data_IF_746101609183
#
_entry.id   IF_746101609183
#
_cell.length_a   1.000
_cell.length_b   1.000
_cell.length_c   1.000
_cell.angle_alpha   90.00
_cell.angle_beta   90.00
_cell.angle_gamma   90.00
#
_symmetry.space_group_name_H-M   'P 1'
#
loop_
_entity.id
_entity.type
_entity.pdbx_description
1 polymer ?
#
# COMPACT_ATOMS: atom_id res chain seq x y z
N UNK A 1 -3.12 -24.31 20.95
CA UNK A 1 -4.68 -23.95 20.43
C UNK A 1 -4.63 -24.40 19.01
N UNK A 2 -4.67 -25.29 18.53
CA UNK A 2 -4.40 -25.73 17.07
C UNK A 2 -5.28 -25.54 16.07
N UNK A 3 -4.44 -24.99 15.24
CA UNK A 3 -4.99 -24.15 13.76
C UNK A 3 -4.60 -25.54 13.15
N UNK A 4 -6.44 -25.56 12.08
CA UNK A 4 -6.50 -26.39 11.35
C UNK A 4 -5.72 -26.61 9.95
N UNK A 5 -5.14 -27.54 9.26
CA UNK A 5 -4.53 -27.32 8.11
C UNK A 5 -5.64 -27.30 7.21
N UNK A 6 -5.61 -26.50 6.26
CA UNK A 6 -6.29 -25.90 5.35
C UNK A 6 -6.73 -24.81 5.23
N UNK A 7 -6.61 -23.35 5.80
CA UNK A 7 -6.90 -22.20 5.62
C UNK A 7 -5.65 -21.22 4.81
N UNK A 8 -6.25 -21.83 3.10
CA UNK A 8 -6.37 -20.69 2.34
C UNK A 8 -6.21 -19.29 2.77
N UNK A 9 -4.91 -18.89 3.21
CA UNK A 9 -4.98 -17.46 2.92
C UNK A 9 -4.92 -17.11 1.52
N UNK A 10 -6.70 -16.00 1.45
CA UNK A 10 -6.73 -15.66 0.48
C UNK A 10 -5.76 -14.72 0.16
N UNK A 11 -5.19 -14.34 -1.35
CA UNK A 11 -4.65 -13.51 -1.52
C UNK A 11 -4.77 -12.22 -1.13
N UNK A 12 -3.97 -11.32 -1.25
CA UNK A 12 -4.58 -10.37 -1.10
C UNK A 12 -4.60 -9.43 -2.36
N UNK A 13 -4.61 -9.56 -3.42
CA UNK A 13 -4.41 -8.75 -4.80
C UNK A 13 -4.55 -10.30 -5.52
N UNK A 14 -5.94 -10.29 -6.85
CA UNK A 14 -5.74 -11.26 -7.57
C UNK A 14 -4.48 -11.16 -8.13
N UNK A 15 -3.71 -10.33 -8.58
CA UNK A 15 -2.36 -10.03 -9.05
C UNK A 15 -1.48 -10.67 -8.28
N UNK A 16 -1.25 -11.96 -9.19
CA UNK A 16 -0.09 -13.32 -8.20
C UNK A 16 1.04 -12.60 -8.38
N UNK A 17 1.60 -11.59 -8.79
CA UNK A 17 2.83 -10.94 -8.84
C UNK A 17 2.98 -9.90 -7.62
N UNK A 18 1.45 -8.78 -7.12
CA UNK A 18 1.63 -8.05 -5.89
C UNK A 18 2.20 -8.54 -4.56
N UNK A 19 2.18 -9.81 -4.30
CA UNK A 19 3.02 -10.28 -3.25
C UNK A 19 4.19 -10.94 -3.41
N UNK A 20 4.19 -10.68 -4.36
CA UNK A 20 6.33 -11.21 -5.21
C UNK A 20 7.01 -9.75 -4.71
N UNK A 21 6.35 -8.24 -5.47
CA UNK A 21 7.02 -7.08 -5.04
C UNK A 21 6.89 -6.59 -4.11
N UNK A 22 5.81 -6.83 -2.97
CA UNK A 22 5.79 -6.66 -1.43
C UNK A 22 6.60 -7.43 -1.20
N UNK A 23 6.85 -8.71 -1.10
CA UNK A 23 8.09 -8.89 -0.23
C UNK A 23 9.34 -8.71 -0.68
N UNK A 24 9.39 -7.86 -2.00
CA UNK A 24 10.50 -6.90 -2.19
C UNK A 24 11.19 -5.97 -1.93
N UNK A 25 9.62 -5.38 -1.15
CA UNK A 25 9.94 -3.85 -0.67
C UNK A 25 9.87 -3.75 0.96
N UNK A 26 8.85 -4.98 1.19
CA UNK A 26 9.20 -4.68 2.89
C UNK A 26 10.50 -4.74 3.56
N UNK A 27 11.69 -5.46 2.89
CA UNK A 27 13.09 -5.30 3.85
C UNK A 27 13.36 -4.46 3.59
N UNK A 28 12.99 -3.38 3.26
CA UNK A 28 13.49 -1.72 2.71
C UNK A 28 12.79 -0.25 3.37
N UNK A 29 11.62 -0.90 3.80
CA UNK A 29 10.75 0.31 4.37
C UNK A 29 10.02 -0.57 5.63
N UNK A 30 10.12 -1.50 5.86
CA UNK A 30 9.11 -2.05 6.53
C UNK A 30 7.67 -2.12 6.67
N UNK A 31 7.42 -3.67 7.52
CA UNK A 31 5.75 -3.81 6.87
C UNK A 31 5.03 -2.73 7.26
N UNK A 32 4.78 -2.38 8.37
CA UNK A 32 4.26 -1.03 8.98
C UNK A 32 4.20 0.06 7.24
N UNK A 33 4.95 0.15 6.94
CA UNK A 33 5.12 1.30 6.06
C UNK A 33 4.75 1.08 4.68
N UNK A 34 4.77 -0.15 4.53
CA UNK A 34 4.69 -0.87 3.40
C UNK A 34 2.67 -0.77 3.42
N UNK A 35 2.59 -1.92 4.90
CA UNK A 35 0.62 -1.88 4.86
C UNK A 35 0.28 -0.08 5.17
N UNK A 36 0.72 0.87 5.44
CA UNK A 36 0.26 2.19 5.16
C UNK A 36 0.12 2.84 4.02
N UNK A 37 1.40 2.52 3.17
CA UNK A 37 1.17 2.74 1.51
C UNK A 37 0.30 2.06 0.88
N UNK A 38 -0.14 0.74 0.97
CA UNK A 38 -1.31 0.30 0.30
C UNK A 38 -2.31 0.75 0.75
N UNK A 39 -2.82 0.32 2.38
CA UNK A 39 -3.56 1.16 3.06
C UNK A 39 -4.00 2.80 2.53
N UNK A 40 -3.33 3.61 2.31
CA UNK A 40 -4.11 5.34 1.85
C UNK A 40 -4.15 5.05 -0.13
N UNK A 41 -3.60 3.97 -0.17
CA UNK A 41 -4.14 4.14 -1.81
C UNK A 41 -5.72 3.45 -1.63
N UNK A 42 -5.59 2.19 -0.78
CA UNK A 42 -7.00 1.54 -1.33
C UNK A 42 -8.06 2.94 -0.50
N UNK A 43 -7.59 3.40 0.32
CA UNK A 43 -8.99 4.39 1.09
C UNK A 43 -9.39 5.31 -0.01
N UNK A 44 -8.32 5.92 -0.78
CA UNK A 44 -8.26 7.12 -1.32
C UNK A 44 -9.23 6.33 -2.82
N UNK A 45 -9.26 5.56 -3.12
CA UNK A 45 -10.32 4.85 -4.22
C UNK A 45 -11.17 4.21 -3.75
N UNK A 46 -11.87 4.10 -2.29
CA UNK A 46 -12.87 3.96 -1.90
C UNK A 46 -13.04 2.22 -2.06
N UNK A 47 -11.89 1.81 -1.99
CA UNK A 47 -11.93 -0.09 -2.33
C UNK A 47 -11.35 -0.87 -0.62
N UNK A 48 -13.24 -0.92 -0.28
CA UNK A 48 -13.38 -1.21 1.03
C UNK A 48 -13.18 -2.44 1.72
N UNK A 49 -12.93 -3.42 0.72
CA UNK A 49 -12.52 -4.92 1.08
C UNK A 49 -10.95 -5.15 1.15
N UNK A 50 -10.30 -4.38 -0.12
CA UNK A 50 -8.88 -4.06 0.15
C UNK A 50 -8.20 -3.22 1.21
N UNK A 51 -8.98 -2.08 1.55
CA UNK A 51 -9.03 -1.36 2.89
C UNK A 51 -8.59 -2.30 3.79
N UNK A 52 -9.97 -3.03 4.18
CA UNK A 52 -10.06 -4.01 5.43
C UNK A 52 -9.22 -5.33 5.44
N UNK A 53 -9.04 -5.93 4.25
CA UNK A 53 -8.03 -6.64 4.41
C UNK A 53 -6.38 -6.14 5.05
N UNK A 54 -6.20 -4.97 5.10
CA UNK A 54 -4.91 -4.56 5.61
C UNK A 54 -5.10 -3.96 7.23
N UNK A 55 -6.28 -3.66 7.13
CA UNK A 55 -6.90 -2.89 8.87
C UNK A 55 -6.87 -4.36 9.62
N UNK A 56 -7.11 -5.49 9.18
CA UNK A 56 -6.65 -6.62 9.58
C UNK A 56 -5.40 -7.19 10.11
N UNK A 57 -4.58 -6.79 8.62
CA UNK A 57 -3.02 -7.36 8.59
C UNK A 57 -2.71 -6.37 9.90
N UNK A 58 -2.70 -4.93 9.88
CA UNK A 58 -2.07 -4.16 10.75
C UNK A 58 -3.14 -4.65 12.43
N UNK A 59 -3.71 -5.29 12.49
CA UNK A 59 -3.98 -5.72 13.80
C UNK A 59 -5.04 -4.64 14.11
N UNK A 60 -5.92 -3.86 13.49
CA UNK A 60 -6.90 -2.36 14.02
C UNK A 60 -7.58 -2.66 12.97
N UNK A 61 -9.21 -2.95 13.86
CA UNK A 61 -10.26 -2.71 13.30
C UNK A 61 -10.78 -1.55 12.48
N UNK A 62 -9.80 -0.16 12.85
CA UNK A 62 -10.31 1.43 12.57
C UNK A 62 -8.19 1.85 12.27
N UNK A 63 -8.42 2.12 11.15
CA UNK A 63 -7.23 2.97 11.03
C UNK A 63 -7.45 4.54 10.77
N UNK A 64 -7.44 5.75 11.50
CA UNK A 64 -7.44 6.96 10.77
C UNK A 64 -6.11 7.73 10.63
N UNK A 65 -5.99 7.79 9.24
CA UNK A 65 -4.76 7.97 8.74
C UNK A 65 -3.91 9.61 9.17
N UNK A 66 -5.05 10.66 9.47
CA UNK A 66 -4.93 11.62 10.04
C UNK A 66 -4.41 11.93 11.51
N UNK A 67 -4.81 10.20 12.59
CA UNK A 67 -4.29 10.45 13.83
C UNK A 67 -3.69 10.09 14.30
N UNK A 68 -3.22 8.94 13.66
CA UNK A 68 -1.97 8.66 14.00
C UNK A 68 -0.51 9.10 13.58
N UNK A 69 0.05 8.59 15.03
CA UNK A 69 1.52 8.86 14.96
C UNK A 69 1.92 8.26 13.65
N UNK A 70 3.04 8.81 13.22
CA UNK A 70 3.80 8.22 11.96
C UNK A 70 5.28 8.73 11.99
N UNK A 71 5.76 7.69 11.25
CA UNK A 71 7.33 8.75 10.60
C UNK A 71 7.38 9.39 9.62
N UNK A 72 8.54 10.05 8.97
CA UNK A 72 8.84 10.68 8.01
C UNK A 72 8.22 9.84 6.35
N UNK A 73 8.72 9.02 6.68
CA UNK A 73 9.14 7.83 5.57
C UNK A 73 7.42 7.16 5.07
N UNK A 74 6.66 6.46 6.71
CA UNK A 74 5.70 6.29 6.75
C UNK A 74 4.81 7.44 6.36
N UNK A 75 5.01 9.16 6.70
CA UNK A 75 4.14 10.06 5.88
C UNK A 75 3.80 10.54 4.64
N UNK A 76 5.63 10.24 4.28
CA UNK A 76 5.83 10.11 2.47
C UNK A 76 5.36 9.33 2.02
N UNK A 77 5.20 8.04 1.92
CA UNK A 77 4.46 6.95 1.62
C UNK A 77 2.86 7.34 1.68
N UNK A 78 2.07 7.22 2.58
CA UNK A 78 0.83 7.90 3.05
C UNK A 78 0.64 8.87 1.65
N UNK A 79 1.14 9.97 2.18
CA UNK A 79 0.96 11.07 1.18
C UNK A 79 1.20 11.07 -0.35
N UNK A 80 2.38 10.23 -0.70
CA UNK A 80 2.54 9.82 -2.17
C UNK A 80 1.64 8.57 -2.76
N UNK A 81 1.27 7.86 -1.88
CA UNK A 81 -0.07 6.39 -2.43
C UNK A 81 -1.42 7.52 -2.84
N UNK A 82 -1.92 8.06 -1.69
CA UNK A 82 -3.16 8.97 -2.08
C UNK A 82 -2.92 9.87 -3.27
N UNK A 83 -1.83 10.83 -3.90
CA UNK A 83 -1.50 11.64 -4.99
C UNK A 83 -1.65 10.28 -6.14
N UNK A 84 -0.66 9.34 -5.92
CA UNK A 84 -0.98 8.25 -7.15
C UNK A 84 -2.18 8.39 -7.13
N UNK A 85 -3.27 7.66 -6.04
CA UNK A 85 -4.49 7.23 -6.23
C UNK A 85 -5.40 8.29 -6.90
N UNK A 86 -5.15 9.09 -6.79
CA UNK A 86 -6.35 10.60 -7.18
C UNK A 86 -6.05 11.27 -8.37
N UNK A 87 -4.87 11.40 -9.00
CA UNK A 87 -4.58 11.61 -10.06
C UNK A 87 -2.49 11.80 -9.66
N UNK A 88 -2.65 11.28 -10.88
CA UNK A 88 -0.75 10.55 -10.87
C UNK A 88 0.27 11.12 -11.63
N UNK A 89 -0.97 11.92 -13.05
CA UNK A 89 -0.30 12.68 -13.95
C UNK A 89 -0.34 13.94 -12.99
N UNK A 90 -0.88 14.64 -11.44
CA UNK A 90 -0.94 15.86 -11.42
C UNK A 90 0.45 15.40 -10.34
N UNK A 91 1.23 14.36 -9.45
CA UNK A 91 1.81 14.91 -8.47
C UNK A 91 2.58 16.03 -8.58
N UNK A 92 2.64 16.51 -7.52
CA UNK A 92 3.72 17.93 -7.82
C UNK A 92 5.11 17.12 -7.54
N UNK A 93 5.85 18.15 -8.39
CA UNK A 93 7.51 18.11 -8.44
C UNK A 93 8.22 17.91 -6.89
N UNK A 94 7.64 18.93 -6.09
CA UNK A 94 7.97 18.88 -4.34
C UNK A 94 7.68 17.40 -3.86
N UNK A 95 6.89 16.82 -4.32
CA UNK A 95 6.74 15.31 -3.74
C UNK A 95 7.53 14.19 -4.39
N UNK A 96 7.23 14.60 -5.96
CA UNK A 96 8.22 13.77 -6.86
C UNK A 96 10.18 13.43 -6.40
N UNK A 97 10.50 14.99 -5.75
CA UNK A 97 11.91 14.94 -5.47
C UNK A 97 12.31 14.57 -3.80
N UNK A 98 11.37 14.60 -2.96
CA UNK A 98 11.41 14.05 -2.01
C UNK A 98 11.04 12.55 -2.09
N UNK A 99 10.51 11.87 -2.65
CA UNK A 99 10.35 10.62 -3.21
C UNK A 99 11.60 10.21 -3.57
N UNK A 100 12.32 11.02 -4.73
CA UNK A 100 13.82 10.53 -5.03
C UNK A 100 14.63 10.63 -4.19
N UNK A 101 14.89 11.89 -3.51
CA UNK A 101 15.51 11.94 -2.23
C UNK A 101 15.82 10.95 -0.61
N UNK A 102 14.48 10.19 -0.60
CA UNK A 102 14.39 9.41 0.19
C UNK A 102 14.61 7.57 0.05
N UNK A 103 14.26 7.38 -1.73
CA UNK A 103 14.64 6.21 -1.70
C UNK A 103 15.55 5.83 -2.91
N UNK A 104 16.13 5.26 -3.02
CA UNK A 104 17.09 4.54 -4.30
C UNK A 104 16.39 4.09 -5.54
N UNK A 105 17.03 4.42 -6.92
CA UNK A 105 16.29 4.56 -7.68
C UNK A 105 15.40 2.77 -8.40
N UNK A 106 16.32 1.97 -7.58
CA UNK A 106 15.67 0.31 -7.30
C UNK A 106 14.38 0.21 -6.70
N UNK A 107 14.30 0.50 -5.56
CA UNK A 107 13.31 0.77 -4.65
C UNK A 107 11.89 1.15 -4.65
N UNK A 108 12.40 2.80 -5.89
CA UNK A 108 11.37 4.10 -6.12
C UNK A 108 10.58 2.73 -7.30
N UNK A 109 11.20 2.22 -8.09
CA UNK A 109 10.82 1.18 -9.28
C UNK A 109 10.01 0.49 -8.56
N UNK A 110 9.70 -0.60 -7.52
CA UNK A 110 9.19 -1.50 -6.85
C UNK A 110 7.85 -0.80 -6.24
N UNK A 111 8.11 0.31 -5.86
CA UNK A 111 7.11 1.18 -4.96
C UNK A 111 5.73 1.55 -6.07
N UNK A 112 6.32 2.01 -7.11
CA UNK A 112 5.60 2.31 -8.17
C UNK A 112 5.00 1.08 -8.38
N UNK A 113 5.53 0.13 -8.99
CA UNK A 113 4.76 -1.05 -9.43
C UNK A 113 4.16 -2.06 -8.33
N UNK A 114 4.15 -1.38 -6.83
CA UNK A 114 2.98 -1.50 -6.03
C UNK A 114 2.45 -0.98 -5.92
N UNK A 115 2.41 0.39 -6.27
CA UNK A 115 0.82 1.38 -5.93
C UNK A 115 0.00 0.90 -7.39
N UNK A 116 0.71 0.76 -8.33
CA UNK A 116 -0.07 -0.14 -9.66
C UNK A 116 -0.89 -1.29 -9.69
N UNK A 117 0.08 -2.00 -9.14
CA UNK A 117 -0.92 -3.08 -8.71
C UNK A 117 -2.04 -3.05 -7.55
N UNK A 118 -2.05 -2.50 -6.47
CA UNK A 118 -2.79 -1.35 -5.33
C UNK A 118 -3.91 -0.95 -6.22
N UNK A 119 -3.44 0.14 -7.44
CA UNK A 119 -4.30 0.25 -7.76
C UNK A 119 -5.52 -0.56 -8.86
N UNK A 120 -4.62 -1.68 -9.50
CA UNK A 120 -5.62 -2.22 -10.18
C UNK A 120 -6.42 -3.18 -8.96
N UNK A 121 -6.20 -3.75 -8.12
CA UNK A 121 -6.85 -4.39 -7.22
C UNK A 121 -7.90 -3.73 -6.96
N UNK A 122 -8.21 -2.54 -6.67
CA UNK A 122 -8.29 -1.69 -5.67
C UNK A 122 -9.74 -1.29 -7.17
N UNK A 123 -9.32 -1.33 -8.34
CA UNK A 123 -10.42 -1.50 -9.56
C UNK A 123 -11.02 -3.03 -9.26
N UNK A 124 -10.42 -3.81 -9.46
CA UNK A 124 -10.72 -5.47 -8.95
C UNK A 124 -11.98 -5.51 -8.52
N UNK A 125 -11.81 -4.99 -7.10
CA UNK A 125 -12.35 -5.29 -5.77
C UNK A 125 -13.90 -3.75 -6.09
N UNK A 126 -13.61 -3.25 -6.54
CA UNK A 126 -14.74 -2.28 -7.01
C UNK A 126 -15.56 -2.51 -8.31
N UNK A 127 -15.37 -3.38 -9.34
CA UNK A 127 -16.11 -3.57 -10.29
C UNK A 127 -16.09 -5.03 -11.07
N UNK A 128 -15.95 -6.04 -10.43
CA UNK A 128 -15.72 -7.19 -10.21
C UNK A 128 -16.45 -7.72 -9.49
#
# INVERSE_FOLDING_TARGET
MTGMPGESIEPFSPFPEWESVAGRVAPYVGDRALALFVYAISETMDARSAAARIRTRLGSETIDLSRIEVTETERLLIDWGRAIATAPAAVDPAMASRVTAAFRPELRGLLVQLAALTVATGVADLVG
#
